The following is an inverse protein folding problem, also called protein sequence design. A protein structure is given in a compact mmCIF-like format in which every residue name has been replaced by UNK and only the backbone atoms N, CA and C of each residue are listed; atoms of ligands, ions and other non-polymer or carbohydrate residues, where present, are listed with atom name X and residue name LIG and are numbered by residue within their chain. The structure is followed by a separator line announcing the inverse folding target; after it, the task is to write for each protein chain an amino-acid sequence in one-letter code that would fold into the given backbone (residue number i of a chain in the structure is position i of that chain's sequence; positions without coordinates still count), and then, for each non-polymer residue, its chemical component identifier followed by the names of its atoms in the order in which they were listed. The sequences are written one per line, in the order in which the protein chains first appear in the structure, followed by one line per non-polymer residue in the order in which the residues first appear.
data_IF_268407210442
#
_entry.id   IF_268407210442
#
_cell.length_a   1.000
_cell.length_b   1.000
_cell.length_c   1.000
_cell.angle_alpha   90.00
_cell.angle_beta   90.00
_cell.angle_gamma   90.00
#
_symmetry.space_group_name_H-M   'P 1'
#
loop_
_entity.id
_entity.type
_entity.pdbx_description
1 polymer ?
#
# COMPACT_ATOMS: atom_id res chain seq x y z
N UNK A 1 20.74 -7.01 20.61
CA UNK A 1 19.08 -7.05 21.03
C UNK A 1 18.43 -6.78 19.76
N UNK A 2 18.37 -6.75 18.77
CA UNK A 2 17.40 -6.39 17.99
C UNK A 2 17.49 -7.65 17.11
N UNK A 3 18.47 -8.48 16.76
CA UNK A 3 18.73 -9.99 16.22
C UNK A 3 17.65 -10.91 17.16
N UNK A 4 17.72 -10.60 18.31
CA UNK A 4 17.27 -11.29 18.89
C UNK A 4 15.56 -11.73 19.15
N UNK A 5 14.98 -10.43 19.33
CA UNK A 5 13.19 -9.61 19.19
C UNK A 5 13.04 -10.49 17.98
N UNK A 6 13.61 -10.20 16.59
CA UNK A 6 13.02 -10.29 15.16
C UNK A 6 12.99 -11.82 15.37
N UNK A 7 13.81 -12.45 16.03
CA UNK A 7 13.80 -14.50 15.89
C UNK A 7 13.19 -14.68 16.68
N UNK A 8 12.18 -14.27 18.24
CA UNK A 8 11.48 -14.94 18.61
C UNK A 8 10.14 -14.19 18.47
N UNK A 9 9.79 -13.57 17.57
CA UNK A 9 8.63 -12.81 16.70
C UNK A 9 8.26 -14.09 15.45
N UNK A 10 9.25 -14.00 14.83
CA UNK A 10 9.76 -14.96 13.68
C UNK A 10 9.04 -16.28 14.45
N UNK A 11 9.48 -16.86 15.57
CA UNK A 11 9.07 -18.38 15.81
C UNK A 11 7.96 -18.44 16.36
N UNK A 12 7.38 -17.51 16.60
CA UNK A 12 6.03 -17.27 17.17
C UNK A 12 5.26 -17.05 16.17
N UNK A 13 5.17 -16.22 14.98
CA UNK A 13 4.74 -16.18 13.68
C UNK A 13 4.94 -17.58 13.26
N UNK A 14 5.52 -18.43 12.59
CA UNK A 14 5.35 -19.97 12.15
C UNK A 14 4.70 -20.88 13.23
N UNK A 15 5.17 -20.85 14.25
CA UNK A 15 4.38 -21.43 15.38
C UNK A 15 2.90 -20.98 15.51
N UNK A 16 2.39 -20.17 15.18
CA UNK A 16 1.63 -19.91 15.18
C UNK A 16 0.53 -20.21 14.16
N UNK A 17 0.97 -19.65 12.90
CA UNK A 17 0.63 -20.14 12.14
C UNK A 17 0.34 -21.59 11.54
N UNK A 18 1.21 -22.33 11.52
CA UNK A 18 1.10 -23.98 12.11
C UNK A 18 0.27 -24.44 13.00
N UNK A 19 0.60 -23.82 14.16
CA UNK A 19 -0.46 -24.89 15.14
C UNK A 19 -2.27 -24.24 14.88
N UNK A 20 -2.35 -22.66 13.90
CA UNK A 20 -4.15 -22.49 14.03
C UNK A 20 -4.45 -23.09 12.85
N UNK A 21 -3.76 -22.69 11.90
CA UNK A 21 -4.19 -23.31 10.58
C UNK A 21 -3.89 -24.61 10.27
N UNK A 22 -3.03 -25.10 10.71
CA UNK A 22 -2.89 -26.28 9.96
C UNK A 22 -3.79 -27.13 11.05
N UNK A 23 -4.10 -27.26 11.71
CA UNK A 23 -5.57 -27.59 13.02
C UNK A 23 -6.27 -27.88 11.49
N UNK A 24 -7.41 -26.06 11.41
CA UNK A 24 -8.51 -26.41 11.08
C UNK A 24 -8.36 -26.57 9.00
N UNK A 25 -7.17 -27.10 8.51
CA UNK A 25 -7.02 -27.74 7.52
C UNK A 25 -7.15 -29.20 7.89
N UNK A 26 -6.24 -30.10 8.64
CA UNK A 26 -6.54 -31.13 8.74
C UNK A 26 -8.02 -31.74 9.18
N UNK A 27 -8.58 -30.59 9.90
CA UNK A 27 -9.80 -30.95 9.87
C UNK A 27 -11.37 -30.54 9.06
N UNK A 28 -10.73 -30.18 7.92
CA UNK A 28 -11.42 -29.61 6.78
C UNK A 28 -12.40 -28.31 7.49
N UNK A 29 -12.33 -27.86 8.68
CA UNK A 29 -13.44 -26.68 9.28
C UNK A 29 -12.57 -25.23 9.46
N UNK A 30 -13.10 -24.78 8.75
CA UNK A 30 -12.99 -23.38 8.42
C UNK A 30 -12.85 -22.65 9.94
N UNK A 31 -13.98 -22.97 10.57
CA UNK A 31 -14.18 -22.04 11.59
C UNK A 31 -13.42 -22.10 13.05
N UNK A 32 -12.83 -23.15 12.44
CA UNK A 32 -11.63 -22.86 13.54
C UNK A 32 -10.32 -22.51 13.32
N UNK A 33 -10.30 -21.51 12.31
CA UNK A 33 -9.23 -20.56 12.21
C UNK A 33 -9.30 -19.21 13.22
N UNK A 34 -8.45 -19.07 14.09
CA UNK A 34 -8.31 -18.35 14.82
C UNK A 34 -6.85 -17.57 14.51
N UNK A 35 -7.20 -16.23 14.26
CA UNK A 35 -6.13 -15.15 13.67
C UNK A 35 -5.17 -14.84 15.01
N UNK A 36 -4.44 -14.75 15.51
CA UNK A 36 -3.91 -13.63 15.95
C UNK A 36 -4.65 -12.01 16.30
N UNK A 37 -4.61 -11.97 17.56
CA UNK A 37 -5.21 -10.39 17.40
C UNK A 37 -4.02 -9.43 16.62
N UNK A 38 -4.97 -8.38 15.75
CA UNK A 38 -4.38 -7.37 15.12
C UNK A 38 -4.11 -6.04 15.89
N UNK A 39 -2.96 -5.73 16.25
CA UNK A 39 -2.25 -4.53 16.42
C UNK A 39 -3.23 -3.35 16.13
N UNK A 40 -4.48 -2.80 16.11
CA UNK A 40 -5.10 -2.29 14.98
C UNK A 40 -4.85 -0.92 15.55
N UNK A 41 -4.05 0.24 14.22
CA UNK A 41 -4.36 1.80 15.36
C UNK A 41 -5.49 2.24 14.66
N UNK A 42 -6.23 3.10 15.44
CA UNK A 42 -7.53 3.88 14.82
C UNK A 42 -7.06 5.00 13.71
N UNK A 43 -7.79 5.30 13.13
CA UNK A 43 -7.35 6.21 11.93
C UNK A 43 -7.16 7.85 13.11
N UNK A 44 -6.70 8.32 12.45
CA UNK A 44 -6.31 9.56 12.70
C UNK A 44 -6.81 10.73 11.55
N UNK A 45 -7.67 11.46 12.05
CA UNK A 45 -8.17 12.42 10.77
C UNK A 45 -7.42 13.72 10.89
N UNK A 46 -6.31 13.99 11.70
CA UNK A 46 -5.86 15.38 12.04
C UNK A 46 -4.28 14.67 11.84
N UNK A 47 -3.66 16.14 11.31
CA UNK A 47 -2.25 15.79 11.24
C UNK A 47 -1.29 15.18 12.16
N UNK A 48 -1.02 13.74 12.08
CA UNK A 48 0.10 13.21 13.17
C UNK A 48 1.10 12.84 12.83
N UNK A 49 2.59 13.36 12.95
CA UNK A 49 3.84 13.12 12.67
C UNK A 49 3.62 13.32 10.93
N UNK A 50 3.08 14.51 10.31
CA UNK A 50 3.29 14.73 9.06
C UNK A 50 1.92 13.63 8.11
N UNK A 51 1.04 13.48 8.37
CA UNK A 51 0.15 12.18 8.10
C UNK A 51 -1.08 12.04 8.76
N UNK A 52 -2.67 12.70 7.92
CA UNK A 52 -3.82 12.41 8.70
C UNK A 52 -4.32 10.98 7.63
N UNK A 53 -4.93 10.20 8.64
CA UNK A 53 -5.37 9.00 8.02
C UNK A 53 -6.85 9.08 8.64
N UNK A 54 -7.54 8.30 6.96
CA UNK A 54 -9.48 7.82 7.42
C UNK A 54 -9.51 6.74 6.71
N UNK A 55 -10.37 5.84 7.46
CA UNK A 55 -11.15 4.80 6.77
C UNK A 55 -11.76 4.83 5.64
N UNK A 56 -12.21 4.34 5.19
CA UNK A 56 -13.79 4.19 3.93
C UNK A 56 -13.70 3.00 3.41
N UNK A 57 -15.35 2.61 4.09
CA UNK A 57 -16.14 1.31 3.12
C UNK A 57 -16.19 1.33 1.83
N UNK A 58 -15.35 0.33 0.82
CA UNK A 58 -16.00 0.63 -0.69
C UNK A 58 -17.27 -0.45 -1.06
N UNK A 59 -17.48 -1.44 0.01
CA UNK A 59 -18.07 -2.14 -0.66
C UNK A 59 -19.09 -2.75 0.83
N UNK A 60 -20.10 -2.89 0.94
CA UNK A 60 -20.83 -3.60 2.51
C UNK A 60 -21.06 -4.78 2.34
N UNK A 61 -21.48 -5.87 0.91
CA UNK A 61 -21.28 -6.72 1.17
C UNK A 61 -20.10 -7.67 0.96
N UNK A 62 -19.11 -7.13 0.80
CA UNK A 62 -17.72 -7.85 1.27
C UNK A 62 -16.56 -7.35 2.32
N UNK A 63 -17.10 -5.95 3.21
CA UNK A 63 -16.43 -5.70 4.07
C UNK A 63 -15.44 -4.75 3.27
N UNK A 64 -15.13 -4.33 2.28
CA UNK A 64 -14.22 -4.40 1.52
C UNK A 64 -13.68 -3.00 1.88
N UNK A 65 -13.16 -2.08 2.65
CA UNK A 65 -12.14 -0.93 3.28
C UNK A 65 -10.80 -0.46 2.92
N UNK A 66 -11.02 0.70 2.87
CA UNK A 66 -9.64 1.55 2.69
C UNK A 66 -8.60 2.02 3.79
N UNK A 67 -7.68 2.18 4.17
CA UNK A 67 -6.99 3.29 4.44
C UNK A 67 -6.59 4.34 3.43
N UNK A 68 -6.89 5.83 3.82
CA UNK A 68 -6.31 6.49 3.32
C UNK A 68 -5.36 7.24 3.91
N UNK A 69 -3.96 7.91 3.51
CA UNK A 69 -3.38 8.42 4.35
C UNK A 69 -2.81 9.83 3.53
N UNK A 70 -2.85 10.83 3.92
CA UNK A 70 -2.68 11.72 3.68
C UNK A 70 -1.63 12.37 3.82
N UNK A 71 -0.26 12.73 2.89
CA UNK A 71 0.83 13.61 3.53
C UNK A 71 0.34 15.26 3.72
N UNK A 72 0.85 16.09 4.73
CA UNK A 72 0.95 17.14 5.07
C UNK A 72 1.32 17.89 3.85
N UNK A 73 2.29 17.98 2.75
CA UNK A 73 2.93 18.31 1.87
C UNK A 73 1.45 18.49 0.83
N UNK A 74 0.47 17.91 1.11
CA UNK A 74 -1.12 17.94 0.31
C UNK A 74 -1.36 18.93 0.35
N UNK A 75 -1.05 19.78 1.80
CA UNK A 75 -1.43 21.16 1.68
C UNK A 75 -1.01 22.19 2.21
N UNK A 76 0.43 22.07 2.27
CA UNK A 76 1.75 23.28 2.56
C UNK A 76 2.32 22.57 1.58
N UNK A 77 2.43 23.06 -0.24
CA UNK A 77 3.21 22.82 -1.35
C UNK A 77 4.87 23.08 -0.76
N UNK A 78 4.94 24.13 -0.04
CA UNK A 78 6.17 24.67 0.21
C UNK A 78 6.89 23.93 1.00
N UNK A 79 6.38 23.06 1.67
CA UNK A 79 7.46 22.12 2.10
C UNK A 79 7.66 20.63 2.06
N UNK A 80 8.26 20.90 0.43
CA UNK A 80 8.93 19.83 -0.01
C UNK A 80 9.91 19.26 1.34
N UNK A 81 9.90 18.11 2.20
CA UNK A 81 10.79 18.05 2.60
C UNK A 81 12.34 18.25 2.37
N UNK A 82 12.95 18.73 3.12
CA UNK A 82 14.81 18.88 3.01
C UNK A 82 15.35 17.69 1.80
N UNK A 83 14.27 16.53 2.11
CA UNK A 83 14.80 15.18 1.51
C UNK A 83 14.47 15.61 -0.18
N UNK A 84 13.32 16.09 -0.64
CA UNK A 84 13.23 16.50 -1.80
C UNK A 84 14.02 17.68 -2.62
N UNK A 85 14.21 18.64 -1.41
CA UNK A 85 15.48 19.38 -2.24
C UNK A 85 16.66 19.35 -1.70
N UNK A 86 17.64 18.18 -1.26
CA UNK A 86 18.50 17.39 -1.29
C UNK A 86 18.93 16.78 -2.31
N UNK A 87 17.30 15.79 -2.63
CA UNK A 87 17.61 15.25 -3.76
C UNK A 87 17.98 15.59 -5.11
N UNK A 88 17.44 16.91 -5.20
CA UNK A 88 18.21 17.79 -6.30
C UNK A 88 19.03 18.40 -6.61
N UNK A 89 19.74 18.17 -5.93
CA UNK A 89 21.22 18.76 -5.11
C UNK A 89 22.26 17.85 -5.19
N UNK A 90 22.01 16.56 -5.81
CA UNK A 90 22.91 15.72 -5.25
C UNK A 90 23.06 14.65 -6.45
N UNK A 91 23.97 14.79 -7.32
CA UNK A 91 24.11 13.41 -8.57
C UNK A 91 24.99 12.13 -7.45
N UNK A 92 23.95 11.18 -7.53
CA UNK A 92 24.44 9.63 -7.74
C UNK A 92 24.76 8.94 -5.93
N UNK A 93 24.13 7.90 -5.53
CA UNK A 93 24.34 7.41 -4.29
C UNK A 93 26.24 7.05 -4.32
N UNK A 94 26.87 7.57 -4.57
CA UNK A 94 28.72 7.08 -3.54
C UNK A 94 28.88 7.85 -2.98
N UNK A 95 28.30 8.96 -2.92
CA UNK A 95 28.76 10.17 -2.36
C UNK A 95 28.03 10.09 -0.79
N UNK A 96 27.84 9.58 -0.48
CA UNK A 96 26.70 9.94 1.25
C UNK A 96 26.87 9.16 2.23
N UNK A 97 28.41 9.13 2.74
CA UNK A 97 28.67 8.36 3.70
C UNK A 97 29.21 9.61 4.69
N UNK A 98 28.81 10.77 5.49
CA UNK A 98 29.64 11.21 6.62
C UNK A 98 30.36 10.32 7.32
N UNK A 99 31.33 10.75 7.99
CA UNK A 99 32.10 9.88 8.87
C UNK A 99 31.45 10.02 10.09
N UNK A 100 31.49 9.11 11.27
CA UNK A 100 30.86 9.19 12.10
C UNK A 100 31.33 10.29 13.63
N UNK A 101 30.86 11.19 13.57
CA UNK A 101 31.44 12.42 14.65
C UNK A 101 29.76 13.09 14.79
N UNK A 102 28.98 13.31 15.67
CA UNK A 102 28.83 14.43 16.49
C UNK A 102 28.05 16.24 15.45
N UNK A 103 27.06 14.84 15.13
CA UNK A 103 26.13 16.36 14.41
C UNK A 103 24.53 16.54 14.85
N UNK A 104 24.14 15.29 15.89
CA UNK A 104 22.96 14.58 15.63
C UNK A 104 21.67 14.94 16.65
N UNK A 105 22.21 15.71 18.10
CA UNK A 105 21.45 16.39 19.00
C UNK A 105 21.35 17.80 19.09
N UNK A 106 22.15 18.70 18.45
CA UNK A 106 21.13 20.04 17.66
C UNK A 106 20.35 20.02 16.92
N UNK A 107 19.99 19.15 15.99
CA UNK A 107 18.76 19.21 15.09
C UNK A 107 17.39 19.30 15.93
N UNK A 108 17.31 18.77 16.75
CA UNK A 108 15.79 18.01 17.25
C UNK A 108 15.49 18.90 18.29
N UNK A 109 16.52 19.80 18.78
CA UNK A 109 16.02 20.78 19.92
C UNK A 109 15.39 22.28 19.56
N UNK A 110 15.41 22.79 18.66
CA UNK A 110 15.14 23.16 17.49
C UNK A 110 13.19 23.51 17.19
N UNK A 111 12.97 22.35 17.80
CA UNK A 111 10.73 21.81 17.20
C UNK A 111 10.39 22.50 18.46
N UNK A 112 10.18 22.57 20.23
CA UNK A 112 9.47 22.39 20.91
C UNK A 112 9.97 23.96 21.44
N UNK A 113 9.79 24.62 21.17
CA UNK A 113 9.78 26.26 21.36
C UNK A 113 8.51 27.14 21.98
N UNK A 114 7.96 27.05 22.41
CA UNK A 114 6.25 28.00 22.95
C UNK A 114 5.06 27.42 22.86
N UNK A 115 4.45 26.79 24.09
CA UNK A 115 3.33 26.88 23.90
C UNK A 115 3.27 26.38 26.09
N UNK A 116 4.28 27.43 26.94
CA UNK A 116 3.82 27.05 28.33
C UNK A 116 2.43 27.83 28.74
N UNK A 117 1.21 27.28 28.84
CA UNK A 117 0.06 27.88 29.52
C UNK A 117 -0.75 26.75 30.60
N UNK A 118 -0.60 27.80 32.11
CA UNK A 118 -0.62 26.78 33.32
C UNK A 118 -2.18 26.58 33.17
N UNK A 119 -2.77 24.91 33.72
CA UNK A 119 -3.68 24.90 34.61
C UNK A 119 -3.61 23.58 35.27
N UNK A 120 -3.71 23.49 36.47
CA UNK A 120 -3.98 22.94 37.44
C UNK A 120 -4.86 22.25 37.95
N UNK A 121 -4.95 20.93 38.24
CA UNK A 121 -6.49 20.52 38.48
C UNK A 121 -6.52 18.95 38.18
N UNK A 122 -6.15 18.25 39.60
CA UNK A 122 -6.70 17.24 40.24
C UNK A 122 -7.16 15.74 39.25
N UNK A 123 -6.91 14.72 40.01
CA UNK A 123 -7.06 13.18 39.53
C UNK A 123 -8.23 12.95 39.71
N UNK A 124 -8.81 11.69 38.87
CA UNK A 124 -10.10 11.03 38.94
C UNK A 124 -9.47 9.59 38.57
N UNK A 125 -9.51 8.54 39.21
CA UNK A 125 -9.61 7.16 38.21
C UNK A 125 -11.05 7.32 37.65
N UNK A 126 -10.97 6.79 36.45
CA UNK A 126 -12.48 5.98 36.21
C UNK A 126 -12.55 5.25 35.09
N UNK A 127 -13.03 3.63 35.59
CA UNK A 127 -13.28 2.33 35.14
C UNK A 127 -13.23 2.04 33.84
N UNK A 128 -12.99 0.98 33.46
CA UNK A 128 -13.25 0.55 32.19
C UNK A 128 -14.82 0.28 31.77
N UNK A 129 -15.50 0.33 30.79
CA UNK A 129 -16.58 -0.01 29.99
C UNK A 129 -16.57 -0.35 28.65
N UNK A 130 -16.62 -1.41 28.36
CA UNK A 130 -16.85 -2.12 27.25
C UNK A 130 -18.00 -1.46 26.41
N UNK A 131 -18.48 -0.64 25.61
CA UNK A 131 -19.10 -0.20 25.01
C UNK A 131 -19.12 -0.57 23.33
N UNK A 132 -20.36 -0.76 23.03
CA UNK A 132 -20.73 -1.48 21.92
C UNK A 132 -20.62 -0.35 20.27
N UNK A 133 -20.26 -0.75 19.24
CA UNK A 133 -20.02 -0.27 18.39
C UNK A 133 -21.52 0.65 17.70
N UNK A 134 -21.65 2.19 18.11
CA UNK A 134 -22.55 2.80 18.22
C UNK A 134 -22.21 3.67 17.29
N UNK A 135 -23.05 3.77 15.83
CA UNK A 135 -22.95 5.10 15.28
C UNK A 135 -23.36 6.27 15.93
N UNK A 136 -22.62 6.92 16.53
CA UNK A 136 -22.54 8.37 16.88
C UNK A 136 -22.41 9.58 16.07
N UNK A 137 -22.72 10.06 15.20
CA UNK A 137 -22.68 11.47 14.55
C UNK A 137 -22.48 12.50 15.64
N UNK A 138 -21.25 12.65 15.94
CA UNK A 138 -20.07 13.57 16.58
C UNK A 138 -20.15 14.66 15.24
N UNK A 139 -19.50 16.09 15.35
CA UNK A 139 -18.98 16.72 13.96
C UNK A 139 -17.53 15.94 13.86
N UNK A 140 -17.49 15.50 12.75
CA UNK A 140 -15.65 15.76 11.69
C UNK A 140 -15.44 16.42 12.57
N UNK A 141 -14.20 15.95 13.24
CA UNK A 141 -12.89 17.22 13.88
C UNK A 141 -11.72 17.06 12.82
N UNK A 142 -11.52 16.15 11.86
CA UNK A 142 -10.32 16.11 11.06
C UNK A 142 -10.05 16.99 9.73
N UNK A 143 -9.09 16.67 9.31
CA UNK A 143 -9.15 17.57 8.29
C UNK A 143 -9.88 17.71 7.36
N UNK A 144 -10.20 19.35 6.71
CA UNK A 144 -11.33 19.26 5.81
C UNK A 144 -11.07 19.87 4.06
N UNK A 145 -10.59 19.72 3.32
CA UNK A 145 -9.86 20.42 2.01
C UNK A 145 -10.92 21.92 1.94
N UNK A 146 -9.95 22.63 1.20
CA UNK A 146 -10.82 23.64 1.02
C UNK A 146 -11.22 23.85 -0.37
N UNK A 147 -12.70 24.01 -0.25
CA UNK A 147 -13.14 24.18 -1.58
C UNK A 147 -12.57 24.87 -2.88
N UNK A 148 -12.32 26.17 -2.65
CA UNK A 148 -11.39 26.88 -3.27
C UNK A 148 -10.23 27.26 -2.97
N UNK A 149 -9.52 26.56 -2.63
CA UNK A 149 -7.86 26.39 -2.51
C UNK A 149 -7.13 26.01 -3.66
N UNK A 150 -6.16 26.18 -4.24
CA UNK A 150 -5.21 25.70 -4.36
C UNK A 150 -4.50 24.43 -4.38
N UNK A 151 -5.41 23.38 -4.71
CA UNK A 151 -5.26 21.72 -4.06
C UNK A 151 -3.69 21.23 -4.80
N UNK A 152 -2.83 21.03 -3.88
CA UNK A 152 -1.57 20.08 -4.58
C UNK A 152 -2.40 18.73 -5.14
N UNK A 153 -1.91 17.87 -6.65
CA UNK A 153 -2.11 17.01 -6.87
C UNK A 153 -1.32 15.99 -6.50
N UNK A 154 -1.48 14.87 -5.77
CA UNK A 154 -0.07 14.15 -5.21
C UNK A 154 -0.59 12.49 -6.17
N UNK A 155 0.48 11.72 -6.70
CA UNK A 155 0.61 10.81 -7.33
C UNK A 155 -0.34 9.85 -6.27
N UNK A 156 -1.05 8.26 -6.34
CA UNK A 156 -1.49 7.32 -5.61
C UNK A 156 -0.90 6.33 -5.62
N UNK A 157 -0.79 6.03 -4.33
CA UNK A 157 0.41 4.42 -3.92
C UNK A 157 -0.88 3.53 -3.93
N UNK A 158 -1.41 2.63 -4.15
CA UNK A 158 -2.43 1.54 -3.83
C UNK A 158 -1.48 0.08 -3.30
N UNK A 159 -1.77 0.63 -2.08
CA UNK A 159 -1.18 -0.49 -0.72
C UNK A 159 -1.81 -1.67 -0.41
N UNK A 160 -0.89 -3.27 -0.52
CA UNK A 160 -1.57 -4.27 -0.23
C UNK A 160 -0.57 -5.17 0.92
N UNK A 161 -0.73 -4.97 1.96
CA UNK A 161 -0.32 -5.57 3.02
C UNK A 161 0.58 -6.86 3.37
N UNK A 162 1.11 -6.71 3.82
CA UNK A 162 1.81 -8.63 3.87
C UNK A 162 0.57 -9.29 4.69
N UNK A 163 1.39 -10.66 5.14
CA UNK A 163 0.31 -11.47 5.92
C UNK A 163 0.21 -13.01 5.23
N UNK A 164 0.82 -13.37 4.31
CA UNK A 164 0.63 -14.25 4.09
C UNK A 164 -0.52 -15.00 2.98
N UNK A 165 -1.32 -13.93 2.41
CA UNK A 165 -2.95 -13.82 2.50
C UNK A 165 -4.00 -14.01 3.53
N UNK A 166 -3.72 -14.94 4.65
CA UNK A 166 -4.03 -15.39 5.60
C UNK A 166 -4.06 -14.73 7.01
N UNK A 167 -3.77 -13.70 7.02
CA UNK A 167 -3.70 -12.79 8.45
C UNK A 167 -2.92 -11.27 7.61
N UNK A 168 -2.79 -9.97 8.49
CA UNK A 168 -2.80 -8.95 8.78
C UNK A 168 -3.30 -8.27 8.32
N UNK A 169 -3.75 -6.52 8.21
CA UNK A 169 -4.61 -5.77 7.78
C UNK A 169 -4.47 -4.23 7.53
N UNK A 170 -4.32 -3.97 6.81
CA UNK A 170 -4.27 -2.15 6.23
C UNK A 170 -4.77 -1.36 7.46
N UNK A 171 -5.00 -1.56 8.27
CA UNK A 171 -4.94 -1.00 9.16
C UNK A 171 -3.71 -1.51 11.15
N UNK A 172 -3.23 -2.77 10.76
CA UNK A 172 -1.88 -3.02 11.88
C UNK A 172 -0.92 -1.67 11.78
N UNK A 173 -0.59 -2.24 13.31
CA UNK A 173 0.75 -1.22 13.87
C UNK A 173 1.89 -1.31 12.71
N UNK A 174 2.20 -2.13 12.26
CA UNK A 174 3.19 -2.50 11.26
C UNK A 174 2.82 -1.89 9.72
N UNK A 175 1.88 -1.95 9.56
CA UNK A 175 1.31 -1.40 8.04
C UNK A 175 1.12 -0.14 8.13
N UNK A 176 0.43 0.04 9.29
CA UNK A 176 0.46 1.97 9.42
C UNK A 176 1.23 2.81 9.33
N UNK A 177 2.68 2.56 10.14
CA UNK A 177 4.12 2.44 10.21
C UNK A 177 4.54 2.78 9.23
N UNK A 178 4.48 1.42 8.29
CA UNK A 178 5.23 1.55 6.89
C UNK A 178 4.29 2.70 5.74
N UNK A 179 2.70 2.33 5.77
CA UNK A 179 1.88 3.32 4.97
C UNK A 179 2.53 5.29 4.81
N UNK A 180 2.80 5.36 6.37
CA UNK A 180 2.87 6.79 6.82
C UNK A 180 3.93 7.14 6.29
N UNK A 181 5.35 6.00 6.62
CA UNK A 181 6.60 6.20 5.57
C UNK A 181 6.22 7.09 4.47
N UNK A 182 5.77 5.92 3.70
CA UNK A 182 5.73 5.94 2.50
C UNK A 182 4.49 7.21 1.98
N UNK A 183 3.84 7.66 2.64
CA UNK A 183 3.30 8.79 2.37
C UNK A 183 4.30 9.81 2.65
N UNK A 184 4.80 10.31 3.50
CA UNK A 184 5.97 11.14 3.65
C UNK A 184 6.99 11.49 2.59
N UNK A 185 8.09 9.67 2.05
CA UNK A 185 8.92 9.97 1.63
C UNK A 185 8.89 10.16 0.19
N UNK A 186 7.63 9.34 -0.24
CA UNK A 186 7.01 9.70 -1.47
C UNK A 186 6.11 10.79 -1.86
N UNK A 187 5.75 11.82 -1.38
CA UNK A 187 4.80 12.66 -1.19
C UNK A 187 3.59 12.26 -1.97
N UNK A 188 2.69 11.29 -1.60
CA UNK A 188 2.00 10.35 -2.00
C UNK A 188 0.75 10.12 -1.24
N UNK A 189 -0.24 10.03 -1.52
CA UNK A 189 -1.53 9.77 -1.13
C UNK A 189 -1.23 8.12 -0.99
N UNK A 190 -1.67 7.44 0.07
CA UNK A 190 -1.41 5.94 -0.06
C UNK A 190 -2.89 5.68 0.44
N UNK A 191 -2.99 4.62 -0.33
CA UNK A 191 -4.44 3.91 0.10
C UNK A 191 -4.37 2.40 -0.11
N UNK A 192 -4.36 2.02 1.49
CA UNK A 192 -3.97 0.79 1.88
C UNK A 192 -5.51 -0.21 1.77
N UNK A 193 -5.70 -1.02 1.13
CA UNK A 193 -6.34 -2.30 0.87
C UNK A 193 -6.29 -3.07 2.01
N UNK A 194 -7.76 -3.35 2.78
CA UNK A 194 -8.13 -3.88 3.26
C UNK A 194 -8.55 -5.42 2.51
N UNK A 195 -8.12 -5.99 1.83
CA UNK A 195 -8.61 -7.14 0.94
C UNK A 195 -8.97 -8.38 1.91
N UNK A 196 -10.16 -9.30 1.33
CA UNK A 196 -10.23 -10.23 2.15
C UNK A 196 -9.51 -11.30 2.44
N UNK A 197 -9.06 -12.49 3.49
CA UNK A 197 -8.08 -13.05 3.61
C UNK A 197 -8.54 -14.74 3.37
N UNK A 198 -7.85 -15.50 3.30
CA UNK A 198 -8.24 -17.01 3.22
C UNK A 198 -7.58 -17.50 4.68
N UNK A 199 -8.23 -18.61 4.77
CA UNK A 199 -9.15 -19.41 4.19
C UNK A 199 -10.54 -19.17 3.71
N UNK A 200 -11.10 -18.30 4.56
CA UNK A 200 -12.68 -18.15 4.55
C UNK A 200 -12.36 -17.34 3.12
N UNK A 201 -12.07 -16.87 2.27
CA UNK A 201 -12.13 -16.02 0.87
C UNK A 201 -11.06 -16.28 0.23
N UNK A 202 -11.06 -17.76 0.05
CA UNK A 202 -9.89 -18.23 -1.04
C UNK A 202 -9.71 -17.54 -2.55
N UNK A 203 -8.58 -17.91 -3.38
CA UNK A 203 -8.44 -17.43 -4.09
C UNK A 203 -9.76 -16.88 -5.44
N UNK A 204 -10.08 -16.36 -6.18
CA UNK A 204 -9.36 -14.82 -6.44
C UNK A 204 -10.04 -13.77 -5.33
N UNK A 205 -10.35 -13.75 -4.46
CA UNK A 205 -11.12 -12.83 -3.93
C UNK A 205 -10.13 -11.81 -3.65
N UNK A 206 -8.81 -11.68 -2.65
CA UNK A 206 -8.21 -10.91 -2.61
C UNK A 206 -7.83 -9.91 -4.00
N UNK A 207 -7.57 -10.73 -5.04
CA UNK A 207 -7.30 -10.30 -6.40
C UNK A 207 -8.91 -9.05 -6.59
N UNK A 208 -9.75 -9.56 -6.57
CA UNK A 208 -11.09 -8.81 -6.78
C UNK A 208 -11.50 -7.51 -6.19
N UNK A 209 -11.20 -8.15 -5.07
CA UNK A 209 -10.67 -6.75 -3.60
C UNK A 209 -9.75 -5.15 -4.30
N UNK A 210 -8.60 -5.91 -4.41
CA UNK A 210 -7.54 -4.98 -5.46
C UNK A 210 -7.74 -4.09 -6.56
N UNK A 211 -8.85 -5.25 -7.18
CA UNK A 211 -9.06 -4.57 -8.00
C UNK A 211 -10.42 -3.89 -8.56
N UNK A 212 -11.73 -3.65 -7.26
CA UNK A 212 -12.45 -3.18 -6.95
C UNK A 212 -12.08 -1.98 -6.30
N UNK A 213 -10.78 -1.75 -5.69
CA UNK A 213 -10.59 -0.81 -5.18
C UNK A 213 -10.03 0.31 -6.13
N UNK A 214 -9.44 -0.09 -7.40
CA UNK A 214 -9.04 0.50 -8.34
C UNK A 214 -10.33 1.45 -9.22
N UNK A 215 -11.05 0.34 -9.71
CA UNK A 215 -12.42 0.80 -10.06
C UNK A 215 -13.47 2.19 -9.43
N UNK A 216 -13.30 1.76 -7.55
CA UNK A 216 -13.51 3.04 -6.61
C UNK A 216 -12.87 3.80 -6.98
N UNK A 217 -11.23 3.96 -7.13
CA UNK A 217 -10.26 5.27 -7.26
C UNK A 217 -11.10 6.10 -8.61
N UNK A 218 -10.96 5.29 -10.37
CA UNK A 218 -11.80 5.97 -11.02
C UNK A 218 -12.64 6.81 -10.89
N UNK A 219 -13.77 6.13 -10.22
CA UNK A 219 -15.17 6.31 -9.80
C UNK A 219 -14.79 7.67 -9.10
N UNK A 220 -13.95 7.97 -7.80
CA UNK A 220 -13.80 9.09 -7.20
C UNK A 220 -13.14 10.37 -7.77
N UNK A 221 -12.26 9.98 -9.12
CA UNK A 221 -12.03 11.18 -10.20
C UNK A 221 -12.77 11.82 -10.59
N UNK A 222 -14.22 10.33 -11.57
CA UNK A 222 -15.17 10.97 -12.19
C UNK A 222 -16.22 11.45 -11.43
N UNK A 223 -16.12 11.60 -10.28
CA UNK A 223 -17.10 12.46 -10.02
C UNK A 223 -16.42 13.69 -9.19
N UNK A 224 -15.21 13.62 -8.81
CA UNK A 224 -14.59 15.14 -8.61
C UNK A 224 -14.12 15.90 -10.04
N UNK A 225 -14.35 15.65 -11.02
CA UNK A 225 -14.20 16.25 -12.14
C UNK A 225 -15.85 16.75 -12.39
N UNK A 226 -17.07 16.04 -12.34
CA UNK A 226 -18.63 16.01 -12.55
C UNK A 226 -18.71 17.28 -11.02
N UNK A 227 -18.28 17.45 -9.93
CA UNK A 227 -18.13 18.30 -9.50
C UNK A 227 -17.45 19.86 -9.01
N UNK A 228 -16.21 19.43 -9.95
CA UNK A 228 -15.80 20.87 -10.52
C UNK A 228 -16.48 21.64 -11.43
N UNK A 229 -17.19 20.40 -12.86
CA UNK A 229 -17.82 21.20 -13.57
C UNK A 229 -18.86 21.80 -12.90
N UNK A 230 -19.91 21.27 -12.57
CA UNK A 230 -20.89 22.08 -11.88
C UNK A 230 -20.45 23.51 -11.03
N UNK A 231 -19.83 23.58 -10.37
CA UNK A 231 -19.25 24.24 -9.73
C UNK A 231 -19.40 25.68 -10.52
N UNK A 232 -18.29 25.02 -11.75
CA UNK A 232 -17.13 26.04 -12.51
C UNK A 232 -18.49 26.80 -13.30
N UNK A 233 -19.65 25.84 -13.33
CA UNK A 233 -21.15 26.70 -14.68
C UNK A 233 -22.06 27.29 -13.57
N UNK A 234 -21.81 27.42 -12.20
CA UNK A 234 -22.81 27.76 -12.07
C UNK A 234 -21.63 29.51 -11.44
N UNK A 235 -20.79 29.57 -11.17
CA UNK A 235 -19.52 30.76 -11.15
C UNK A 235 -19.81 31.92 -12.18
N UNK A 236 -20.01 31.37 -13.20
CA UNK A 236 -19.88 31.83 -14.67
C UNK A 236 -21.76 32.27 -14.97
N UNK A 237 -22.56 32.03 -14.45
CA UNK A 237 -24.01 32.69 -14.39
C UNK A 237 -24.57 32.56 -15.44
N UNK A 238 -24.30 30.99 -16.08
CA UNK A 238 -24.79 30.42 -16.98
C UNK A 238 -26.20 29.76 -17.27
N UNK A 239 -27.12 30.26 -16.42
CA UNK A 239 -28.47 29.26 -16.77
C UNK A 239 -28.97 28.71 -17.92
N UNK A 240 -28.29 29.20 -18.99
CA UNK A 240 -28.48 28.71 -20.34
C UNK A 240 -27.45 27.93 -20.76
N UNK A 241 -28.09 26.14 -20.65
CA UNK A 241 -27.85 25.51 -21.95
C UNK A 241 -26.97 23.94 -21.58
N UNK A 242 -27.17 23.63 -20.40
CA UNK A 242 -27.07 22.28 -20.38
C UNK A 242 -28.16 21.19 -20.84
N UNK A 243 -27.54 20.54 -21.36
CA UNK A 243 -28.71 19.89 -22.01
C UNK A 243 -29.22 18.36 -21.44
N UNK A 244 -30.13 18.22 -21.78
CA UNK A 244 -31.37 17.49 -20.79
C UNK A 244 -30.56 16.02 -20.55
N UNK A 245 -29.88 15.47 -21.81
CA UNK A 245 -29.22 13.85 -21.24
C UNK A 245 -27.99 14.16 -20.38
N UNK A 246 -26.82 15.28 -20.27
CA UNK A 246 -25.93 15.91 -19.24
C UNK A 246 -26.89 15.74 -17.96
N UNK A 247 -28.31 16.64 -17.76
CA UNK A 247 -28.79 16.94 -16.47
C UNK A 247 -29.47 15.04 -16.21
N UNK A 248 -29.83 14.07 -16.60
CA UNK A 248 -29.42 12.87 -16.96
C UNK A 248 -28.42 12.19 -15.75
N UNK A 249 -27.65 12.51 -16.96
CA UNK A 249 -26.20 11.73 -16.29
C UNK A 249 -26.04 12.10 -14.78
N UNK A 250 -26.24 13.59 -14.70
CA UNK A 250 -25.38 14.10 -13.57
C UNK A 250 -26.30 13.80 -12.58
N UNK A 251 -27.71 14.30 -12.54
CA UNK A 251 -28.32 13.85 -11.56
C UNK A 251 -28.30 12.52 -10.75
N UNK A 252 -27.99 11.26 -11.82
CA UNK A 252 -27.88 10.31 -11.26
C UNK A 252 -26.52 9.80 -10.29
N UNK A 253 -25.04 11.19 -11.15
CA UNK A 253 -24.19 11.15 -9.74
C UNK A 253 -24.32 11.80 -8.66
N UNK A 254 -25.10 12.68 -8.89
CA UNK A 254 -25.10 13.55 -7.80
C UNK A 254 -25.70 13.11 -6.53
N UNK A 255 -26.21 11.60 -6.51
CA UNK A 255 -26.82 10.76 -5.16
C UNK A 255 -25.18 10.40 -4.60
N UNK A 256 -24.30 10.37 -5.10
CA UNK A 256 -22.76 10.17 -4.48
C UNK A 256 -22.00 11.11 -4.23
N UNK A 257 -21.68 11.67 -3.12
CA UNK A 257 -20.47 12.82 -3.47
C UNK A 257 -19.09 11.81 -3.31
N UNK A 258 -18.12 12.43 -4.05
CA UNK A 258 -16.78 11.81 -4.08
C UNK A 258 -16.32 11.83 -2.59
N UNK A 259 -15.15 11.38 -2.54
CA UNK A 259 -14.20 11.15 -1.14
C UNK A 259 -13.49 12.98 -1.04
N UNK A 260 -13.33 13.75 -0.51
CA UNK A 260 -13.15 15.18 -0.55
C UNK A 260 -11.89 15.52 -0.61
N UNK A 261 -11.10 14.15 0.15
CA UNK A 261 -9.78 14.15 0.07
C UNK A 261 -8.68 14.08 -0.97
N UNK A 262 -9.47 12.86 -1.86
CA UNK A 262 -9.28 12.03 -3.15
C UNK A 262 -9.46 13.40 -3.80
N UNK A 263 -10.39 13.95 -3.97
CA UNK A 263 -11.11 14.56 -5.13
C UNK A 263 -10.02 16.19 -4.67
N UNK A 264 -10.01 16.15 -3.92
CA UNK A 264 -8.98 17.84 -3.58
C UNK A 264 -7.60 17.32 -3.89
N UNK A 265 -7.03 15.93 -3.76
CA UNK A 265 -5.26 15.90 -3.80
C UNK A 265 -5.13 14.16 -4.58
N UNK A 266 -5.94 14.07 -5.29
CA UNK A 266 -5.17 12.65 -5.85
C UNK A 266 -5.47 13.35 -7.27
N UNK A 267 -3.96 12.88 -8.01
CA UNK A 267 -3.89 12.24 -9.32
C UNK A 267 -4.11 10.89 -9.97
N UNK A 268 -5.20 10.20 -10.15
CA UNK A 268 -5.32 8.74 -10.58
C UNK A 268 -4.90 8.40 -11.61
N UNK A 269 -4.12 9.24 -12.39
CA UNK A 269 -3.11 9.08 -13.85
C UNK A 269 -2.21 8.67 -13.42
N UNK A 270 -1.66 8.99 -12.11
CA UNK A 270 -0.16 8.94 -11.71
C UNK A 270 -0.32 7.74 -10.67
N UNK A 271 -0.99 6.72 -10.50
CA UNK A 271 -0.75 5.78 -9.93
C UNK A 271 -0.10 4.61 -9.91
N UNK A 272 0.62 3.86 -8.45
CA UNK A 272 1.46 2.78 -8.43
C UNK A 272 0.72 1.91 -7.60
N UNK A 273 0.61 0.47 -8.34
CA UNK A 273 0.85 -0.60 -7.15
C UNK A 273 1.88 -0.70 -6.34
N UNK A 274 1.66 -1.10 -5.23
CA UNK A 274 2.68 -1.64 -3.65
C UNK A 274 2.31 -2.49 -3.01
N UNK A 275 2.92 -3.56 -2.88
CA UNK A 275 2.72 -4.79 -2.11
C UNK A 275 3.99 -5.61 -1.40
N UNK A 276 3.04 -6.01 -0.55
CA UNK A 276 4.37 -6.36 0.39
C UNK A 276 3.89 -7.99 0.71
N UNK A 277 5.34 -8.94 0.59
CA UNK A 277 5.11 -10.55 0.68
C UNK A 277 3.83 -10.90 -0.52
N UNK A 278 2.50 -11.45 0.48
CA UNK A 278 1.23 -11.70 -0.03
C UNK A 278 1.09 -10.61 -0.87
N UNK A 279 1.06 -9.49 -0.18
CA UNK A 279 0.40 -8.43 -0.91
C UNK A 279 0.93 -8.23 -2.56
N UNK A 280 2.77 -8.19 -2.42
CA UNK A 280 3.22 -8.38 -3.33
C UNK A 280 2.34 -9.07 -5.00
N UNK A 281 1.94 -10.52 -4.73
CA UNK A 281 1.44 -11.12 -5.17
C UNK A 281 -0.02 -10.72 -5.45
N UNK A 282 -0.67 -10.17 -4.98
CA UNK A 282 -1.92 -9.84 -5.01
C UNK A 282 -1.69 -8.07 -5.96
N UNK A 283 -0.47 -7.19 -5.55
CA UNK A 283 -0.31 -5.93 -6.58
C UNK A 283 0.45 -6.54 -8.30
N UNK A 284 0.77 -7.61 -8.37
CA UNK A 284 0.83 -8.29 -9.85
C UNK A 284 0.10 -8.66 -9.97
N UNK A 285 -0.77 -9.25 -9.46
CA UNK A 285 -1.97 -10.13 -10.31
C UNK A 285 -3.37 -8.90 -10.73
N UNK A 286 -3.65 -7.85 -9.60
CA UNK A 286 -4.29 -7.12 -10.07
C UNK A 286 -3.58 -6.07 -11.55
N UNK A 287 -2.41 -5.32 -11.33
CA UNK A 287 -1.52 -4.72 -12.29
C UNK A 287 -1.73 -5.37 -13.66
N UNK A 288 -1.67 -6.83 -13.87
CA UNK A 288 -1.49 -7.89 -15.02
C UNK A 288 -3.16 -7.58 -15.89
N UNK A 289 -4.24 -7.52 -14.72
CA UNK A 289 -5.79 -7.24 -15.14
C UNK A 289 -5.76 -5.86 -15.07
N UNK A 290 -5.01 -4.95 -14.81
CA UNK A 290 -5.37 -3.01 -15.49
C UNK A 290 -4.98 -3.06 -16.86
N UNK A 291 -4.06 -4.01 -17.31
CA UNK A 291 -3.58 -3.99 -18.19
C UNK A 291 -4.41 -4.86 -19.57
N UNK A 292 -5.38 -5.59 -19.46
CA UNK A 292 -6.11 -5.91 -19.92
C UNK A 292 -6.63 -5.03 -20.87
N UNK A 293 -8.07 -5.28 -22.36
CA UNK A 293 -8.44 -4.68 -23.14
C UNK A 293 -9.58 -3.65 -22.10
N UNK A 294 -10.60 -4.69 -21.47
CA UNK A 294 -11.28 -4.76 -20.64
C UNK A 294 -11.03 -3.19 -19.26
N UNK A 295 -9.88 -3.82 -18.47
CA UNK A 295 -9.28 -3.32 -17.90
C UNK A 295 -8.74 -1.57 -17.80
N UNK A 296 -7.90 -1.65 -18.88
CA UNK A 296 -7.80 -0.62 -19.70
C UNK A 296 -9.01 0.60 -19.84
N UNK A 297 -10.42 0.01 -19.95
CA UNK A 297 -11.47 0.98 -20.61
C UNK A 297 -12.47 0.89 -19.27
N UNK A 298 -12.07 0.19 -18.37
CA UNK A 298 -13.25 0.06 -16.85
C UNK A 298 -12.57 1.15 -16.42
N UNK A 299 -11.38 0.85 -15.80
CA UNK A 299 -10.28 2.51 -14.84
C UNK A 299 -10.57 3.50 -15.43
N UNK A 300 -10.33 3.55 -16.39
CA UNK A 300 -10.52 5.28 -17.21
C UNK A 300 -10.93 6.39 -16.39
N UNK A 301 -10.33 7.32 -15.52
CA UNK A 301 -9.11 7.60 -16.09
C UNK A 301 -8.10 6.92 -15.37
N UNK A 302 -7.81 6.31 -14.10
CA UNK A 302 -6.64 5.96 -13.53
C UNK A 302 -5.87 5.37 -14.11
N UNK A 303 -4.74 5.23 -14.44
CA UNK A 303 -3.68 4.94 -14.87
C UNK A 303 -2.53 4.47 -14.13
N UNK A 304 -2.65 3.26 -14.07
CA UNK A 304 -1.03 2.31 -13.28
C UNK A 304 0.06 2.62 -14.17
N UNK A 305 1.27 3.46 -13.65
CA UNK A 305 2.32 3.67 -14.27
C UNK A 305 3.39 2.69 -13.67
N UNK A 306 3.05 2.22 -12.41
CA UNK A 306 4.28 1.22 -12.21
C UNK A 306 3.77 0.28 -10.87
N UNK A 307 4.58 -0.59 -10.73
CA UNK A 307 4.33 -1.99 -9.20
C UNK A 307 5.74 -1.98 -9.14
N UNK A 308 5.56 -1.93 -7.21
CA UNK A 308 6.42 -2.10 -6.67
C UNK A 308 6.29 -3.68 -5.52
N UNK A 309 7.06 -4.39 -5.85
CA UNK A 309 6.83 -5.76 -5.17
C UNK A 309 7.95 -6.07 -4.11
N UNK A 310 7.55 -5.82 -3.07
CA UNK A 310 8.47 -6.17 -1.93
C UNK A 310 8.53 -7.51 -1.50
N UNK A 311 10.07 -8.36 -1.98
CA UNK A 311 9.76 -9.57 -1.25
C UNK A 311 8.64 -10.81 -1.72
N UNK A 312 8.61 -10.69 -3.05
CA UNK A 312 6.76 -11.61 -3.41
C UNK A 312 7.15 -12.61 -3.12
N UNK A 313 5.66 -12.98 -2.07
CA UNK A 313 5.33 -14.40 -2.10
C UNK A 313 4.72 -15.35 -3.13
N UNK A 314 5.58 -15.91 -4.39
CA UNK A 314 5.41 -16.86 -5.22
C UNK A 314 6.08 -18.77 -4.57
N UNK A 315 5.05 -18.70 -5.74
CA UNK A 315 5.26 -20.43 -5.54
C UNK A 315 6.16 -20.86 -6.75
N UNK A 316 6.07 -22.24 -6.78
CA UNK A 316 6.48 -23.09 -7.89
C UNK A 316 7.13 -23.96 -7.44
N UNK A 317 6.59 -25.60 -7.82
CA UNK A 317 6.65 -27.08 -7.73
C UNK A 317 8.41 -27.42 -7.22
N UNK A 318 9.26 -26.64 -8.14
CA UNK A 318 10.57 -26.89 -8.52
C UNK A 318 11.66 -26.16 -7.41
N UNK A 319 12.19 -26.37 -6.32
CA UNK A 319 13.06 -25.91 -5.17
C UNK A 319 13.87 -24.89 -6.08
N UNK A 320 14.08 -23.84 -5.23
CA UNK A 320 15.50 -23.14 -5.61
C UNK A 320 16.45 -23.22 -4.73
N UNK A 321 17.92 -22.46 -5.24
CA UNK A 321 18.90 -22.37 -4.55
C UNK A 321 18.57 -21.88 -3.11
N UNK A 322 17.75 -20.39 -2.89
CA UNK A 322 17.80 -19.99 -1.69
C UNK A 322 16.22 -20.41 -1.01
N UNK A 323 15.36 -21.58 -1.54
CA UNK A 323 14.80 -22.43 -0.93
C UNK A 323 15.70 -23.21 -0.18
N UNK A 324 16.37 -24.08 -0.63
CA UNK A 324 17.28 -25.25 -0.18
C UNK A 324 18.56 -24.85 0.80
N UNK A 325 18.74 -23.48 0.76
CA UNK A 325 20.17 -23.30 1.35
C UNK A 325 19.20 -22.41 3.09
N UNK A 326 17.88 -22.06 2.52
CA UNK A 326 17.39 -21.25 4.27
C UNK A 326 15.99 -22.11 4.47
N UNK A 327 16.32 -23.88 4.46
CA UNK A 327 15.45 -24.81 5.00
C UNK A 327 14.73 -24.33 6.88
N UNK A 328 15.51 -23.67 7.26
CA UNK A 328 15.15 -23.34 8.49
C UNK A 328 14.80 -21.59 8.93
N UNK A 329 14.59 -20.64 7.62
CA UNK A 329 14.62 -19.67 7.57
C UNK A 329 14.18 -19.02 8.75
N UNK A 330 14.29 -17.63 9.48
CA UNK A 330 13.84 -17.16 10.41
C UNK A 330 11.96 -16.82 10.32
N UNK A 331 11.42 -16.16 9.35
CA UNK A 331 9.63 -15.90 9.02
C UNK A 331 9.20 -16.64 8.37
N UNK A 332 9.74 -17.39 7.20
CA UNK A 332 9.01 -17.96 6.06
C UNK A 332 9.99 -19.29 5.95
N UNK A 333 9.50 -20.82 6.02
CA UNK A 333 9.91 -22.14 5.44
C UNK A 333 9.20 -22.77 4.68
N UNK A 334 9.47 -23.35 4.03
CA UNK A 334 9.02 -24.23 2.50
C UNK A 334 8.03 -25.18 3.37
N UNK A 335 7.73 -25.47 4.61
CA UNK A 335 6.36 -26.17 4.72
C UNK A 335 5.39 -25.02 5.16
N UNK A 336 5.79 -24.19 5.69
CA UNK A 336 4.58 -22.43 5.73
C UNK A 336 4.38 -21.86 4.60
N UNK A 337 5.23 -22.04 3.23
CA UNK A 337 4.88 -21.65 2.05
C UNK A 337 3.94 -22.12 1.54
N UNK A 338 4.29 -23.51 1.31
CA UNK A 338 2.88 -24.64 1.20
C UNK A 338 1.78 -24.48 1.97
N UNK A 339 1.71 -24.62 3.20
CA UNK A 339 0.15 -24.45 3.95
C UNK A 339 -0.54 -22.82 3.82
N UNK A 340 -0.27 -21.80 3.49
CA UNK A 340 -0.77 -20.72 3.06
C UNK A 340 -1.16 -20.84 1.88
N UNK A 341 -0.08 -21.78 0.90
CA UNK A 341 -1.04 -21.92 -0.80
C UNK A 341 -2.15 -22.81 -0.49
N UNK A 342 -1.66 -23.31 0.50
CA UNK A 342 -3.05 -24.92 0.35
C UNK A 342 -3.93 -23.72 1.00
N UNK A 343 -3.98 -22.96 2.00
CA UNK A 343 -5.04 -22.28 2.43
C UNK A 343 -5.69 -21.49 1.28
N UNK A 344 -4.92 -20.19 0.07
CA UNK A 344 -5.29 -19.57 -0.22
C UNK A 344 -5.83 -19.68 -1.63
N UNK A 345 -5.20 -21.22 -2.33
CA UNK A 345 -6.15 -21.68 -3.03
C UNK A 345 -7.25 -22.22 -2.98
N UNK A 346 -8.08 -22.49 -4.85
CA UNK A 346 -9.33 -23.69 -4.32
C UNK A 346 -8.66 -24.87 -3.66
N UNK A 347 -9.61 -25.59 -3.36
CA UNK A 347 -9.05 -26.84 -2.68
C UNK A 347 -8.88 -27.69 -3.99
N UNK A 348 -9.85 -28.00 -5.09
CA UNK A 348 -9.96 -28.64 -5.99
C UNK A 348 -8.75 -28.33 -7.16
N UNK A 349 -8.34 -27.07 -7.33
CA UNK A 349 -7.39 -26.30 -8.24
C UNK A 349 -5.95 -26.98 -7.45
N UNK A 350 -5.46 -27.04 -6.47
CA UNK A 350 -4.70 -26.82 -5.36
C UNK A 350 -3.19 -26.95 -6.10
N UNK A 351 -2.70 -26.25 -6.54
CA UNK A 351 -1.13 -26.69 -6.97
C UNK A 351 -0.24 -25.56 -6.92
N UNK A 352 1.18 -26.09 -6.18
CA UNK A 352 2.02 -24.94 -6.44
C UNK A 352 2.31 -24.59 -7.86
N UNK A 353 2.57 -24.67 -8.64
CA UNK A 353 2.30 -24.31 -10.21
C UNK A 353 0.73 -23.81 -10.43
N UNK A 354 -0.16 -23.67 -9.80
CA UNK A 354 -0.93 -22.40 -9.83
C UNK A 354 -0.46 -21.37 -10.37
N UNK A 355 -1.34 -20.55 -11.89
CA UNK A 355 -1.22 -19.29 -12.27
C UNK A 355 -0.99 -18.59 -11.31
N UNK A 356 -1.94 -18.00 -10.62
CA UNK A 356 -2.47 -17.23 -9.38
C UNK A 356 -0.92 -17.35 -8.35
N UNK A 357 -0.20 -18.37 -8.33
CA UNK A 357 0.62 -17.55 -6.94
C UNK A 357 2.34 -18.07 -8.13
N UNK A 358 2.40 -18.99 -8.87
CA UNK A 358 3.68 -19.09 -9.87
C UNK A 358 3.31 -18.20 -11.58
N UNK A 359 3.90 -16.86 -11.32
CA UNK A 359 3.75 -16.08 -12.51
C UNK A 359 5.15 -16.33 -13.69
N UNK A 360 5.71 -17.70 -13.10
CA UNK A 360 6.62 -18.07 -14.09
C UNK A 360 5.84 -18.94 -15.39
N UNK A 361 4.97 -19.58 -14.92
CA UNK A 361 4.48 -20.48 -15.49
C UNK A 361 3.60 -20.17 -17.17
N UNK A 362 3.48 -18.71 -17.01
CA UNK A 362 2.42 -17.65 -18.12
C UNK A 362 3.61 -17.54 -19.15
N UNK A 363 3.09 -18.69 -20.46
CA UNK A 363 3.15 -18.73 -21.76
C UNK A 363 3.07 -16.93 -22.11
N UNK A 364 2.40 -15.79 -21.51
CA UNK A 364 2.11 -14.76 -22.53
C UNK A 364 2.10 -13.76 -21.35
N UNK A 365 2.65 -12.50 -21.16
CA UNK A 365 2.08 -11.71 -20.46
C UNK A 365 1.55 -10.29 -21.10
N UNK A 366 -0.04 -10.07 -20.50
CA UNK A 366 -0.42 -8.82 -21.58
C UNK A 366 0.21 -7.73 -21.25
N UNK A 367 -0.09 -7.19 -23.10
CA UNK A 367 0.81 -5.82 -23.37
C UNK A 367 0.68 -4.69 -22.45
N UNK A 368 1.66 -4.08 -22.23
CA UNK A 368 1.14 -3.00 -20.76
C UNK A 368 1.55 -3.02 -19.83
N UNK A 369 2.23 -4.44 -19.22
CA UNK A 369 2.42 -4.35 -18.11
C UNK A 369 3.43 -3.00 -17.73
N UNK A 370 3.02 -2.97 -16.26
CA UNK A 370 3.66 -1.70 -15.93
C UNK A 370 5.37 -1.46 -15.33
N UNK A 371 6.23 -0.65 -15.66
CA UNK A 371 7.53 -1.05 -14.78
C UNK A 371 7.65 -1.35 -13.66
N UNK A 372 8.58 -2.20 -12.86
CA UNK A 372 8.54 -2.97 -11.86
C UNK A 372 9.65 -2.42 -11.16
N UNK A 373 9.39 -2.07 -9.98
CA UNK A 373 10.71 -2.60 -9.08
C UNK A 373 10.30 -3.61 -8.05
N UNK A 374 11.09 -4.66 -8.21
CA UNK A 374 11.82 -5.56 -6.90
C UNK A 374 12.78 -5.00 -6.12
N UNK A 375 12.33 -5.72 -4.55
CA UNK A 375 12.91 -5.63 -3.42
C UNK A 375 13.18 -6.85 -3.48
N UNK A 376 14.03 -7.48 -2.94
CA UNK A 376 14.72 -8.97 -2.39
C UNK A 376 15.84 -8.85 -1.28
N UNK A 377 15.33 -9.07 -0.44
CA UNK A 377 16.06 -9.81 0.98
C UNK A 377 17.32 -11.41 0.65
N UNK A 378 18.74 -11.08 1.07
CA UNK A 378 19.40 -12.02 0.82
C UNK A 378 19.24 -13.17 1.53
N UNK A 379 18.92 -13.11 3.04
CA UNK A 379 18.68 -14.00 3.57
C UNK A 379 16.89 -14.57 3.81
N UNK A 380 16.06 -14.60 2.98
CA UNK A 380 14.98 -14.46 2.30
C UNK A 380 14.77 -16.24 1.07
N UNK A 381 14.00 -16.99 1.39
CA UNK A 381 13.77 -17.99 1.04
C UNK A 381 13.30 -17.51 -0.60
N UNK A 382 12.57 -16.53 -0.59
CA UNK A 382 11.50 -16.32 -1.91
C UNK A 382 12.71 -15.31 -2.89
N UNK A 383 13.98 -15.18 -2.30
CA UNK A 383 14.92 -14.44 -3.18
C UNK A 383 15.23 -14.54 -4.97
N UNK A 384 15.26 -16.36 -5.03
CA UNK A 384 15.45 -16.52 -6.23
C UNK A 384 14.13 -16.76 -7.07
N UNK A 385 12.75 -16.86 -6.23
CA UNK A 385 11.67 -16.66 -7.14
C UNK A 385 11.78 -15.31 -7.65
N UNK A 386 11.93 -14.19 -6.62
CA UNK A 386 11.96 -12.74 -7.26
C UNK A 386 12.69 -12.51 -8.22
N UNK A 387 13.92 -12.97 -8.29
CA UNK A 387 14.93 -12.88 -9.58
C UNK A 387 14.10 -13.51 -10.22
N UNK A 388 14.02 -14.65 -10.56
CA UNK A 388 13.68 -15.02 -11.67
C UNK A 388 12.41 -14.83 -12.26
N UNK A 389 11.56 -13.91 -11.53
CA UNK A 389 10.14 -13.44 -12.24
C UNK A 389 10.96 -11.88 -12.37
N UNK A 390 11.81 -11.07 -12.07
CA UNK A 390 12.30 -10.21 -13.09
C UNK A 390 13.34 -10.31 -13.84
N UNK A 391 13.95 -11.67 -14.55
CA UNK A 391 14.42 -12.00 -15.55
C UNK A 391 13.01 -12.51 -16.67
N UNK A 392 12.10 -12.66 -16.20
CA UNK A 392 10.72 -13.59 -17.10
C UNK A 392 10.26 -12.21 -17.30
N UNK A 393 9.89 -10.88 -16.53
CA UNK A 393 9.32 -9.50 -17.06
C UNK A 393 10.42 -8.89 -18.29
N UNK A 394 11.78 -9.21 -17.61
CA UNK A 394 12.87 -8.40 -18.86
C UNK A 394 12.73 -9.48 -20.43
N UNK A 395 12.66 -10.44 -19.81
CA UNK A 395 12.09 -11.21 -21.77
C UNK A 395 11.32 -10.73 -22.18
N UNK A 396 9.90 -10.19 -21.70
CA UNK A 396 9.17 -9.75 -22.24
C UNK A 396 8.73 -8.37 -22.53
N UNK A 397 9.94 -7.10 -22.47
CA UNK A 397 10.20 -5.98 -22.40
C UNK A 397 10.19 -5.14 -21.61
N UNK A 398 9.66 -5.09 -20.64
CA UNK A 398 9.36 -4.91 -18.70
C UNK A 398 10.26 -3.77 -18.92
N UNK A 399 10.24 -2.73 -17.90
CA UNK A 399 11.38 -2.23 -17.44
C UNK A 399 11.30 -2.64 -16.32
N UNK A 400 12.43 -3.48 -15.76
CA UNK A 400 12.53 -4.24 -14.47
C UNK A 400 13.67 -3.46 -13.71
N UNK A 401 13.80 -2.97 -12.38
CA UNK A 401 14.71 -2.34 -11.29
C UNK A 401 14.86 -3.47 -10.05
N UNK A 402 15.91 -4.36 -9.86
CA UNK A 402 16.08 -5.11 -8.84
C UNK A 402 17.25 -4.47 -7.65
N UNK A 403 16.54 -4.06 -6.83
CA UNK A 403 17.14 -3.74 -5.38
C UNK A 403 17.15 -5.12 -4.45
N UNK A 404 18.66 -5.35 -3.77
CA UNK A 404 18.92 -6.28 -3.06
C UNK A 404 19.57 -5.73 -1.90
N UNK A 405 19.40 -6.01 -0.69
CA UNK A 405 19.57 -5.93 0.15
C UNK A 405 20.26 -6.65 0.83
N UNK A 406 21.29 -6.53 1.70
CA UNK A 406 22.62 -7.62 2.04
C UNK A 406 21.90 -7.23 3.85
N UNK A 407 22.22 -8.59 4.36
CA UNK A 407 21.83 -8.98 5.54
C UNK A 407 20.83 -8.75 6.75
N UNK A 408 19.50 -9.07 5.35
CA UNK A 408 18.14 -8.81 5.93
C UNK A 408 17.41 -9.92 5.39
N UNK A 409 16.34 -10.18 6.17
CA UNK A 409 15.76 -11.45 6.40
C UNK A 409 14.18 -10.63 5.67
N UNK A 410 13.38 -12.06 5.41
CA UNK A 410 11.86 -11.39 4.63
C UNK A 410 10.97 -10.32 5.80
N UNK A 411 10.40 -9.17 5.08
CA UNK A 411 9.80 -8.29 6.01
C UNK A 411 10.79 -6.98 6.41
N UNK A 412 12.07 -6.99 5.99
CA UNK A 412 12.68 -6.29 7.05
C UNK A 412 12.30 -4.48 6.65
N UNK A 413 11.74 -4.43 5.65
CA UNK A 413 10.98 -3.16 5.50
C UNK A 413 9.52 -2.73 6.49
N UNK A 414 9.37 -3.89 6.79
CA UNK A 414 7.84 -3.87 7.08
C UNK A 414 7.61 -4.12 8.97
N UNK A 415 8.40 -5.15 9.33
CA UNK A 415 8.15 -5.49 10.81
C UNK A 415 8.91 -4.49 11.67
N UNK A 416 7.99 -4.46 12.93
CA UNK A 416 7.99 -3.64 13.78
C UNK A 416 9.64 -3.55 14.46
N UNK A 417 10.14 -4.92 14.43
CA UNK A 417 10.99 -4.71 14.73
C UNK A 417 12.44 -4.24 13.97
N UNK A 418 12.41 -3.98 13.14
CA UNK A 418 12.98 -3.86 11.99
C UNK A 418 13.13 -2.87 11.00
N UNK A 419 11.84 -2.02 10.92
CA UNK A 419 11.57 -0.88 10.46
C UNK A 419 11.94 0.24 10.40
N UNK A 420 13.23 0.61 11.69
CA UNK A 420 13.50 1.40 12.14
C UNK A 420 15.10 1.20 11.89
N UNK A 421 15.34 0.54 10.52
CA UNK A 421 17.09 0.01 10.72
C UNK A 421 17.33 0.61 9.53
N UNK A 422 18.65 0.75 9.14
CA UNK A 422 19.86 1.82 8.05
C UNK A 422 18.60 1.03 6.98
N UNK A 423 18.61 -0.32 7.01
CA UNK A 423 18.32 -1.43 5.36
C UNK A 423 16.72 -0.85 5.27
N UNK A 424 15.95 -1.00 6.06
CA UNK A 424 14.30 -0.17 5.74
C UNK A 424 14.54 0.64 5.39
N UNK A 425 15.14 2.15 6.05
CA UNK A 425 15.29 3.74 5.50
C UNK A 425 15.42 3.70 4.56
N UNK A 426 17.11 2.91 3.96
CA UNK A 426 17.12 2.92 2.68
C UNK A 426 16.23 2.66 1.38
N UNK A 427 15.62 1.39 2.17
CA UNK A 427 14.56 1.13 1.07
C UNK A 427 13.26 1.44 1.07
N UNK A 428 12.84 2.63 1.71
CA UNK A 428 11.86 3.60 1.51
C UNK A 428 12.47 4.63 0.65
N UNK A 429 13.77 4.41 0.98
CA UNK A 429 14.44 5.95 -0.43
C UNK A 429 14.29 5.58 -1.31
N UNK A 430 15.01 4.82 -1.33
CA UNK A 430 14.98 3.87 -3.05
C UNK A 430 13.68 3.89 -3.54
N UNK A 431 12.47 3.13 -3.05
CA UNK A 431 11.42 3.73 -3.01
C UNK A 431 10.91 4.44 -3.94
N UNK A 432 11.01 5.30 -2.97
CA UNK A 432 10.71 6.69 -3.16
C UNK A 432 11.37 7.57 -4.79
N UNK A 433 12.53 7.02 -4.68
CA UNK A 433 13.68 7.98 -5.92
C UNK A 433 12.69 7.06 -6.94
N UNK A 434 12.19 5.65 -7.01
CA UNK A 434 11.82 4.57 -8.24
C UNK A 434 10.76 5.53 -8.47
N UNK A 435 9.54 5.64 -7.43
CA UNK A 435 8.00 6.18 -7.74
C UNK A 435 8.63 7.21 -8.30
N UNK A 436 9.20 8.17 -8.00
CA UNK A 436 9.25 9.48 -8.36
C UNK A 436 9.50 9.72 -9.88
N UNK A 437 10.75 8.77 -10.19
CA UNK A 437 10.98 9.20 -11.94
C UNK A 437 9.99 8.77 -12.32
N UNK A 438 9.27 7.52 -12.52
CA UNK A 438 8.01 6.89 -13.19
C UNK A 438 6.91 7.67 -13.26
N UNK A 439 6.84 7.87 -12.26
CA UNK A 439 5.55 9.50 -12.30
C UNK A 439 5.46 10.71 -12.28
N UNK A 440 6.69 11.04 -13.09
CA UNK A 440 7.48 12.25 -13.56
C UNK A 440 7.25 12.58 -15.21
N UNK A 441 8.06 11.29 -15.32
CA UNK A 441 7.94 11.59 -16.79
C UNK A 441 6.90 11.27 -17.91
N UNK A 442 5.70 11.25 -17.00
CA UNK A 442 4.35 11.76 -18.18
C UNK A 442 3.63 12.98 -18.41
N UNK A 443 4.04 14.10 -17.51
CA UNK A 443 3.98 15.00 -17.40
C UNK A 443 4.94 16.02 -18.98
N UNK A 444 5.94 15.39 -18.66
CA UNK A 444 6.63 15.97 -19.80
C UNK A 444 6.61 15.76 -21.15
N UNK A 445 6.01 14.38 -21.21
CA UNK A 445 5.19 13.53 -22.62
C UNK A 445 4.15 14.52 -23.48
N UNK A 446 3.31 14.96 -21.87
CA UNK A 446 1.79 15.28 -22.42
C UNK A 446 2.05 16.86 -23.02
N UNK A 447 3.06 17.60 -22.44
CA UNK A 447 2.89 19.08 -23.18
C UNK A 447 3.69 19.37 -23.95
N UNK A 448 4.92 18.34 -24.28
CA UNK A 448 5.08 18.32 -26.17
C UNK A 448 4.43 17.70 -27.38
N UNK A 449 3.19 17.36 -26.95
CA UNK A 449 2.07 16.69 -28.41
C UNK A 449 0.83 17.73 -28.13
N UNK A 450 0.84 19.39 -28.25
CA UNK A 450 0.35 20.11 -28.38
C UNK A 450 1.16 21.21 -29.37
#
# INVERSE_FOLDING_TARGET
MASFSAGWQSYNFKAGLRSRFGRALAQKDISKVSRPPVNAVRPNASFSEGVATKDVRINDNTGLSVRIFLPACAIQPGRINEFGWMMRRMGTASEWFPPPGDANEQFWQGANGDAAGSGNGNGAADEEQEGAAGSGGGPYTGYVPNPSGANHQLPVIVQFHEGAFVTGSKDSACNDTFCRRLARVCNAIVVAVGYRLAPEHKCPAAYDDGYEVLKWLSRQAILADAEADVRNSHAQGGEQGVGDEMRGVTTRLVQELPDPWLAAHADVHRCVLLGVSAGANVADQVARRCVTPHGVNELQPLVVLGQVLLYPLFAGSMPTPSEMKARDAYFFDKPTCELVFRLFLPDDDFSLDHPAVNPLLREHLPPGMPATLLVVADHDILTDRAIAYSVFLKNFGIDVQVNSYKDVVHGFATYEGMVNTPQAEACAEDIAMWITKHVSTRSDATEMSY
#
